data_IF_758764459704
#
_entry.id   IF_758764459704
#
_cell.length_a   1.000
_cell.length_b   1.000
_cell.length_c   1.000
_cell.angle_alpha   90.00
_cell.angle_beta   90.00
_cell.angle_gamma   90.00
#
_symmetry.space_group_name_H-M   'P 1'
#
loop_
_entity.id
_entity.type
_entity.pdbx_description
1 polymer ?
#
# COMPACT_ATOMS: atom_id res chain seq x y z
N UNK A 1 8.65 0.31 5.10
CA UNK A 1 8.10 -0.31 4.28
C UNK A 1 8.97 -0.13 2.64
N UNK A 2 8.58 -1.19 1.51
CA UNK A 2 9.30 -1.32 0.04
C UNK A 2 8.78 0.13 -0.54
N UNK A 3 9.10 0.16 -1.80
CA UNK A 3 9.22 1.54 -2.15
C UNK A 3 7.28 1.27 -2.95
N UNK A 4 7.30 0.14 -3.39
CA UNK A 4 5.95 -1.01 -3.92
C UNK A 4 4.74 -0.53 -2.89
N UNK A 5 4.84 -0.97 -1.77
CA UNK A 5 3.51 -0.75 -0.46
C UNK A 5 3.87 0.92 -0.30
N UNK A 6 5.02 1.53 -0.06
CA UNK A 6 4.22 3.09 -0.20
C UNK A 6 3.92 3.46 -1.14
N UNK A 7 4.08 3.28 -2.65
CA UNK A 7 3.16 3.57 -3.80
C UNK A 7 1.42 3.18 -3.60
N UNK A 8 1.32 2.17 -3.49
CA UNK A 8 -0.12 1.83 -2.93
C UNK A 8 -0.88 2.24 -2.39
N UNK A 9 -0.06 2.40 -0.70
CA UNK A 9 -0.74 3.49 0.40
C UNK A 9 -1.25 4.56 0.55
N UNK A 10 -0.04 5.19 -0.28
CA UNK A 10 -0.40 6.69 -0.60
C UNK A 10 -1.48 7.07 -1.94
N UNK A 11 -1.59 6.30 -2.62
CA UNK A 11 -2.23 6.26 -3.28
C UNK A 11 -3.88 5.76 -2.97
N UNK A 12 -3.82 5.15 -2.15
CA UNK A 12 -5.29 5.04 -0.90
C UNK A 12 -5.88 5.58 -0.11
N UNK A 13 -4.64 6.43 0.43
CA UNK A 13 -4.93 7.48 1.74
C UNK A 13 -5.06 8.51 0.77
N UNK A 14 -5.12 8.91 -0.61
CA UNK A 14 -5.09 10.24 -1.60
C UNK A 14 -5.66 11.39 -1.23
N UNK A 15 -7.05 10.44 -0.51
CA UNK A 15 -8.20 11.70 0.02
C UNK A 15 -8.03 11.53 2.02
N UNK A 16 -7.02 11.43 2.52
CA UNK A 16 -7.25 11.73 3.60
C UNK A 16 -6.61 12.62 4.68
N UNK A 17 -6.88 13.13 5.32
CA UNK A 17 -6.03 14.47 5.90
C UNK A 17 -4.61 13.84 6.16
N UNK A 18 -3.21 15.02 6.18
CA UNK A 18 -2.14 14.72 6.55
C UNK A 18 -1.85 14.21 8.07
N UNK A 19 -2.45 14.07 8.90
CA UNK A 19 -2.19 13.39 10.41
C UNK A 19 -2.79 11.82 10.32
N UNK A 20 -4.15 11.91 9.98
CA UNK A 20 -4.22 10.22 9.75
C UNK A 20 -4.06 9.81 9.03
N UNK A 21 -3.44 10.16 7.52
CA UNK A 21 -2.58 9.75 6.61
C UNK A 21 -1.33 9.11 6.99
N UNK A 22 -0.49 9.67 8.60
CA UNK A 22 0.52 9.61 8.68
C UNK A 22 1.12 8.43 10.17
N UNK A 23 -0.75 8.56 10.21
CA UNK A 23 -1.08 7.48 11.05
C UNK A 23 -1.22 5.37 10.65
N UNK A 24 -2.15 6.23 9.48
CA UNK A 24 -2.20 5.07 8.34
C UNK A 24 -1.15 4.35 8.14
N UNK A 25 -0.17 5.05 7.27
CA UNK A 25 1.24 4.37 6.75
C UNK A 25 2.11 4.17 8.05
N UNK A 26 1.91 4.47 9.62
CA UNK A 26 2.66 3.70 10.82
C UNK A 26 2.18 2.18 10.98
N UNK A 27 1.23 2.79 10.81
CA UNK A 27 -0.04 0.71 10.50
C UNK A 27 0.44 0.57 10.21
N UNK A 28 0.44 0.46 8.61
CA UNK A 28 0.47 -0.71 7.63
C UNK A 28 2.14 -0.86 7.57
N UNK A 29 3.29 0.00 8.27
CA UNK A 29 4.66 -0.13 8.38
C UNK A 29 4.75 -1.20 9.06
N UNK A 30 4.19 -0.85 10.61
CA UNK A 30 4.52 -1.73 11.35
C UNK A 30 3.90 -3.57 11.29
N UNK A 31 3.00 -3.11 11.35
CA UNK A 31 2.11 -4.57 10.26
C UNK A 31 2.69 -5.51 9.36
N UNK A 32 3.85 -4.81 8.13
CA UNK A 32 4.43 -5.21 7.34
C UNK A 32 5.54 -5.74 7.86
N UNK A 33 6.24 -5.16 8.56
CA UNK A 33 7.39 -5.50 9.45
C UNK A 33 7.16 -7.07 10.09
N UNK A 34 5.37 -7.23 10.58
CA UNK A 34 5.42 -7.87 11.75
C UNK A 34 5.55 -9.63 10.46
N UNK A 35 5.07 -9.25 9.31
CA UNK A 35 4.99 -9.85 8.25
C UNK A 35 6.46 -11.43 7.98
N UNK A 36 6.38 -12.59 7.94
CA UNK A 36 7.27 -13.46 7.15
C UNK A 36 8.00 -12.87 5.73
N UNK A 37 9.50 -13.21 5.79
CA UNK A 37 10.23 -12.42 4.32
C UNK A 37 9.66 -13.18 3.43
N UNK A 38 9.40 -14.42 3.37
CA UNK A 38 9.70 -15.27 1.82
C UNK A 38 7.98 -14.32 1.35
N UNK A 39 7.20 -13.97 2.02
CA UNK A 39 5.83 -13.26 0.89
C UNK A 39 6.17 -12.16 0.71
N UNK A 40 7.65 -11.40 1.22
CA UNK A 40 7.86 -10.24 0.97
C UNK A 40 8.75 -10.20 -0.43
N UNK A 41 9.67 -10.95 -0.12
CA UNK A 41 10.11 -11.54 -1.64
C UNK A 41 10.13 -12.22 -3.15
N UNK A 42 8.62 -12.66 -2.66
CA UNK A 42 8.17 -12.99 -4.30
C UNK A 42 7.11 -11.20 -4.70
N UNK A 43 6.84 -10.74 -3.78
CA UNK A 43 6.60 -9.49 -3.90
C UNK A 43 7.35 -8.41 -5.07
N UNK A 44 8.60 -8.18 -4.26
CA UNK A 44 9.44 -7.61 -4.48
C UNK A 44 10.13 -8.15 -6.14
N UNK A 45 10.38 -9.20 -6.22
CA UNK A 45 10.74 -9.65 -7.67
C UNK A 45 9.95 -9.05 -8.81
N UNK A 46 8.60 -9.62 -8.37
CA UNK A 46 7.52 -9.25 -9.13
C UNK A 46 7.50 -7.71 -9.59
N UNK A 47 7.50 -7.12 -8.47
CA UNK A 47 7.04 -5.55 -8.72
C UNK A 47 8.43 -5.10 -9.18
N UNK A 48 9.82 -5.65 -8.95
CA UNK A 48 11.03 -4.93 -9.85
C UNK A 48 10.71 -5.54 -11.30
N UNK A 49 10.03 -6.65 -11.59
CA UNK A 49 9.94 -7.08 -13.27
C UNK A 49 9.16 -5.85 -13.46
N UNK A 50 7.72 -5.61 -13.13
CA UNK A 50 6.69 -4.85 -13.31
C UNK A 50 7.40 -3.26 -13.31
N UNK A 51 7.94 -2.67 -12.55
CA UNK A 51 8.50 -1.73 -12.97
C UNK A 51 9.51 -1.20 -14.29
N UNK A 52 11.05 -2.47 -14.26
CA UNK A 52 11.38 -2.65 -14.84
C UNK A 52 10.71 -2.52 -16.52
N UNK A 53 9.52 -3.31 -16.47
CA UNK A 53 8.72 -3.36 -17.99
C UNK A 53 8.27 -2.37 -18.62
N UNK A 54 7.02 -1.37 -17.07
CA UNK A 54 6.77 -0.19 -17.78
C UNK A 54 7.97 0.65 -17.97
N UNK A 55 8.89 1.01 -17.31
CA UNK A 55 9.86 1.61 -17.84
C UNK A 55 11.14 1.38 -19.45
N UNK A 56 10.54 0.51 -19.65
CA UNK A 56 11.17 -0.42 -21.04
C UNK A 56 10.42 0.12 -22.24
N UNK A 57 8.94 -0.23 -21.67
CA UNK A 57 7.76 0.13 -22.83
C UNK A 57 7.53 1.24 -23.53
N UNK A 58 7.52 1.94 -22.40
CA UNK A 58 7.24 3.65 -22.85
C UNK A 58 6.90 4.50 -22.11
N UNK A 59 7.81 5.86 -21.96
CA UNK A 59 7.87 6.88 -21.77
C UNK A 59 6.94 6.88 -20.21
N UNK A 60 7.89 8.12 -19.62
CA UNK A 60 7.51 8.36 -18.37
C UNK A 60 6.36 9.53 -17.74
N UNK A 61 5.52 8.80 -18.23
CA UNK A 61 4.20 9.73 -18.59
C UNK A 61 3.43 9.70 -16.95
N UNK A 62 3.44 10.08 -16.02
CA UNK A 62 2.34 10.24 -14.74
C UNK A 62 2.01 9.83 -14.76
N UNK A 63 1.77 8.29 -14.70
CA UNK A 63 0.62 7.23 -14.10
C UNK A 63 -0.10 7.91 -13.02
N UNK A 64 -1.22 8.31 -12.82
CA UNK A 64 -1.95 8.44 -11.72
C UNK A 64 -1.67 7.38 -10.93
N UNK A 65 -1.34 8.04 -9.70
CA UNK A 65 -1.45 6.67 -8.54
C UNK A 65 -2.22 5.72 -8.51
N UNK A 66 -3.81 6.21 -8.68
CA UNK A 66 -4.69 5.11 -9.08
C UNK A 66 -4.98 4.36 -10.03
N UNK A 67 -4.24 4.88 -11.62
CA UNK A 67 -4.13 4.15 -13.03
C UNK A 67 -3.33 3.05 -12.50
N UNK A 68 -2.44 3.35 -11.60
CA UNK A 68 -1.56 1.71 -11.81
C UNK A 68 -2.02 0.71 -10.59
N UNK A 69 -2.82 0.90 -9.73
CA UNK A 69 -3.00 0.56 -8.84
C UNK A 69 -4.47 -0.43 -9.29
N UNK A 70 -4.99 -0.23 -10.33
CA UNK A 70 -6.25 -0.73 -11.11
C UNK A 70 -5.83 -1.45 -11.87
N UNK A 71 -4.66 -1.54 -12.58
CA UNK A 71 -3.91 -2.52 -13.13
C UNK A 71 -3.11 -3.87 -12.69
N UNK A 72 -2.82 -3.16 -11.30
CA UNK A 72 -2.42 -4.46 -10.62
C UNK A 72 -3.22 -5.39 -10.05
N UNK A 73 -4.19 -4.89 -9.68
CA UNK A 73 -5.96 -5.71 -9.10
C UNK A 73 -6.17 -6.11 -10.17
N UNK A 74 -5.98 -5.81 -11.66
CA UNK A 74 -6.36 -6.82 -12.84
C UNK A 74 -5.02 -7.05 -12.64
N UNK A 75 -4.06 -7.81 -12.60
CA UNK A 75 -3.23 -8.29 -12.81
C UNK A 75 -3.27 -10.01 -12.65
N UNK A 76 -2.94 -10.95 -13.74
CA UNK A 76 -2.92 -12.42 -13.74
C UNK A 76 -2.04 -12.45 -12.81
N UNK A 77 -1.36 -12.04 -12.29
CA UNK A 77 -0.31 -12.88 -11.10
C UNK A 77 -1.43 -12.64 -9.48
N UNK A 78 -1.84 -13.79 -9.54
CA UNK A 78 -2.47 -14.12 -8.05
C UNK A 78 -1.89 -14.00 -6.94
N UNK A 79 -0.63 -13.61 -6.55
CA UNK A 79 -0.16 -13.13 -5.66
C UNK A 79 0.23 -11.68 -5.72
N UNK A 80 0.26 -11.03 -6.84
CA UNK A 80 0.31 -9.43 -6.70
C UNK A 80 -1.26 -8.83 -6.31
N UNK A 81 -2.01 -9.50 -6.88
CA UNK A 81 -3.45 -8.91 -6.39
C UNK A 81 -4.24 -9.69 -4.92
N UNK A 82 -3.80 -10.61 -4.57
CA UNK A 82 -4.12 -10.87 -2.95
C UNK A 82 -3.10 -9.84 -2.43
N UNK A 83 -1.99 -9.34 -2.50
CA UNK A 83 -1.02 -8.67 -1.75
C UNK A 83 -1.66 -7.16 -1.79
N UNK A 84 -2.12 -6.46 -2.77
CA UNK A 84 -2.81 -5.63 -3.17
C UNK A 84 -4.48 -4.84 -2.28
N UNK A 85 -5.01 -6.37 -2.21
CA UNK A 85 -6.53 -6.54 -1.78
C UNK A 85 -5.88 -6.85 0.41
N UNK A 86 -5.08 -7.49 0.30
CA UNK A 86 -4.15 -7.02 1.38
C UNK A 86 -3.85 -5.33 1.88
N UNK A 87 -3.22 -5.24 1.52
CA UNK A 87 -3.03 -3.71 1.49
C UNK A 87 -3.78 -2.46 1.62
N UNK A 88 -5.18 -2.88 0.96
CA UNK A 88 -6.50 -2.29 1.31
C UNK A 88 -7.61 -2.47 2.09
N UNK A 89 -7.42 -3.85 2.59
CA UNK A 89 -7.57 -4.38 3.92
C UNK A 89 -7.44 -3.48 5.28
N UNK A 90 -5.46 -3.95 4.87
CA UNK A 90 -4.96 -2.82 5.94
C UNK A 90 -5.30 -1.59 6.76
N UNK A 91 -5.11 -0.71 4.77
CA UNK A 91 -5.54 0.75 5.14
C UNK A 91 -7.39 1.15 5.51
N UNK A 92 -8.01 0.06 5.27
CA UNK A 92 -9.54 0.20 5.64
C UNK A 92 -9.29 0.02 7.17
N UNK A 93 -9.07 -0.94 7.59
CA UNK A 93 -8.55 -1.60 8.58
C UNK A 93 -8.28 0.01 9.93
N UNK A 94 -7.03 0.46 9.53
CA UNK A 94 -6.21 1.50 9.93
C UNK A 94 -7.10 2.68 10.27
N UNK A 95 -8.08 3.18 9.06
CA UNK A 95 -8.63 4.25 8.83
C UNK A 95 -10.13 4.27 10.03
N UNK A 96 -10.89 2.75 9.83
CA UNK A 96 -11.35 2.55 10.90
C UNK A 96 -11.37 2.40 12.26
N UNK A 97 -10.17 1.60 12.85
CA UNK A 97 -9.69 1.49 13.90
C UNK A 97 -9.39 3.01 14.67
N UNK A 98 -8.42 4.26 13.66
CA UNK A 98 -7.99 5.26 14.26
C UNK A 98 -9.07 6.33 13.66
N UNK A 99 -10.03 6.39 13.34
CA UNK A 99 -11.20 7.21 12.86
C UNK A 99 -12.42 7.11 14.48
N UNK A 100 -12.05 5.83 14.65
CA UNK A 100 -13.13 5.28 15.55
C UNK A 100 -12.44 5.73 17.40
N UNK A 101 -11.24 5.95 17.22
CA UNK A 101 -10.50 5.98 18.66
C UNK A 101 -11.03 7.03 19.32
N UNK A 102 -12.00 6.80 20.66
CA UNK A 102 -12.32 8.21 20.96
C UNK A 102 -10.98 8.72 21.29
N UNK A 103 -11.02 9.78 20.89
CA UNK A 103 -10.11 10.68 21.96
C UNK A 103 -9.35 10.07 23.44
N UNK A 104 -8.17 9.85 23.33
CA UNK A 104 -7.93 8.78 24.45
C UNK A 104 -7.78 10.22 25.59
N UNK A 105 -8.64 10.04 26.35
CA UNK A 105 -8.65 10.42 27.93
C UNK A 105 -7.44 9.63 28.24
N UNK A 106 -6.35 11.14 27.84
CA UNK A 106 -4.90 11.16 28.70
C UNK A 106 -5.86 11.66 30.50
N UNK A 107 -5.83 10.62 31.21
CA UNK A 107 -5.83 10.33 32.36
C UNK A 107 -4.70 10.47 33.13
N UNK A 108 -4.67 11.47 33.69
CA UNK A 108 -3.54 12.03 34.57
C UNK A 108 -2.15 11.44 35.17
#
# INVERSE_FOLDING_TARGET
MLWFERQVVTTLTANLDEGLRAEVEAYVDETLRAMPEHLRAGMAAESVALGAWTRVRGGAGRSAPGASLDRLESSRLDPVRQYVRLLRSLVLFAEHELGHRPAQVVAT
#
